data_IF_098229450724
#
_entry.id   IF_098229450724
#
_cell.length_a   1.000
_cell.length_b   1.000
_cell.length_c   1.000
_cell.angle_alpha   90.00
_cell.angle_beta   90.00
_cell.angle_gamma   90.00
#
_symmetry.space_group_name_H-M   'P 1'
#
loop_
_entity.id
_entity.type
_entity.pdbx_description
1 polymer ?
#
# COMPACT_ATOMS: atom_id res chain seq x y z
N UNK A 1 6.24 0.34 -12.79
CA UNK A 1 6.03 1.19 -11.77
C UNK A 1 4.91 2.57 -11.90
N UNK A 2 4.12 3.07 -13.03
CA UNK A 2 3.13 3.29 -12.92
C UNK A 2 1.87 2.70 -12.45
N UNK A 3 1.61 1.27 -12.95
CA UNK A 3 0.70 0.68 -11.94
C UNK A 3 0.33 0.45 -10.70
N UNK A 4 1.52 0.34 -9.62
CA UNK A 4 1.28 0.28 -8.45
C UNK A 4 0.87 1.90 -8.09
N UNK A 5 1.55 2.78 -8.32
CA UNK A 5 1.25 4.27 -7.96
C UNK A 5 -0.63 4.07 -8.60
N UNK A 6 -0.93 4.12 -9.21
CA UNK A 6 -2.36 4.08 -9.81
C UNK A 6 -3.49 3.00 -8.65
N UNK A 7 -2.83 2.01 -8.29
CA UNK A 7 -3.76 0.94 -7.54
C UNK A 7 -3.72 1.73 -6.16
N UNK A 8 -2.25 2.56 -5.38
CA UNK A 8 -2.12 2.87 -4.50
C UNK A 8 -3.29 4.35 -4.07
N UNK A 9 -3.53 5.28 -5.22
CA UNK A 9 -4.47 6.41 -5.69
C UNK A 9 -6.04 5.99 -5.20
N UNK A 10 -6.16 4.79 -5.36
CA UNK A 10 -7.68 4.01 -5.45
C UNK A 10 -7.87 3.45 -4.10
N UNK A 11 -6.79 2.57 -3.54
CA UNK A 11 -7.08 2.71 -2.12
C UNK A 11 -6.72 3.99 -0.74
N UNK A 12 -6.37 5.53 -1.41
CA UNK A 12 -6.82 6.08 -0.31
C UNK A 12 -8.00 7.34 -1.42
N UNK A 13 -9.17 6.52 -1.85
CA UNK A 13 -9.82 7.76 -2.19
C UNK A 13 -9.60 8.70 -3.19
N UNK A 14 -8.75 8.70 -4.13
CA UNK A 14 -7.70 9.58 -4.80
C UNK A 14 -7.96 9.33 -6.08
N UNK A 15 -7.90 10.14 -7.16
CA UNK A 15 -7.88 10.15 -8.39
C UNK A 15 -6.25 11.12 -9.00
N UNK A 16 -5.86 11.62 -8.12
CA UNK A 16 -4.27 12.63 -8.18
C UNK A 16 -3.87 12.65 -6.86
N UNK A 17 -2.20 12.62 -7.19
CA UNK A 17 -1.42 13.02 -6.18
C UNK A 17 -1.60 13.78 -5.40
N UNK A 18 -2.33 15.19 -5.61
CA UNK A 18 -2.82 16.27 -4.57
C UNK A 18 -4.19 15.49 -3.54
N UNK A 19 -4.92 14.84 -4.29
CA UNK A 19 -6.10 14.22 -3.77
C UNK A 19 -5.30 13.19 -2.73
N UNK A 20 -4.22 12.46 -2.92
CA UNK A 20 -4.12 11.29 -2.41
C UNK A 20 -3.23 11.55 -1.01
N UNK A 21 -2.55 12.87 -1.22
CA UNK A 21 -1.73 13.96 -0.24
C UNK A 21 -2.63 14.12 0.88
N UNK A 22 -3.38 14.82 -0.02
CA UNK A 22 -5.09 15.25 1.43
C UNK A 22 -5.72 14.08 2.04
N UNK A 23 -5.53 12.88 1.34
CA UNK A 23 -6.51 11.91 1.97
C UNK A 23 -5.81 11.05 2.69
N UNK A 24 -4.50 10.32 2.27
CA UNK A 24 -3.88 9.45 3.13
C UNK A 24 -3.85 9.64 4.31
N UNK A 25 -4.02 8.13 5.03
CA UNK A 25 -3.86 8.24 6.42
C UNK A 25 -2.77 7.07 6.63
N UNK A 26 -2.00 6.75 7.37
CA UNK A 26 -0.70 5.95 7.88
C UNK A 26 -0.98 5.67 8.87
N UNK A 27 -0.62 4.10 9.28
CA UNK A 27 -0.43 3.38 10.55
C UNK A 27 0.46 3.38 11.04
N UNK A 28 0.98 3.31 12.34
CA UNK A 28 2.62 2.64 12.48
C UNK A 28 1.94 0.91 12.57
N UNK A 29 3.44 0.14 11.90
CA UNK A 29 3.34 -1.50 11.73
C UNK A 29 4.11 -1.72 13.06
N UNK A 30 4.00 -3.25 13.78
CA UNK A 30 5.29 -3.95 14.09
C UNK A 30 6.07 -4.95 13.34
N UNK A 31 7.41 -5.49 13.35
CA UNK A 31 7.96 -6.37 12.72
C UNK A 31 7.12 -7.54 11.93
N UNK A 32 6.01 -7.72 12.79
CA UNK A 32 5.86 -9.04 12.44
C UNK A 32 4.41 -8.70 11.64
N UNK A 33 3.54 -7.49 11.92
CA UNK A 33 3.03 -6.68 10.43
C UNK A 33 3.50 -7.14 9.28
N UNK A 34 4.91 -6.61 9.40
CA UNK A 34 5.72 -6.24 8.17
C UNK A 34 5.89 -7.56 7.20
N UNK A 35 6.30 -8.89 8.27
CA UNK A 35 6.64 -9.72 7.37
C UNK A 35 5.27 -10.60 6.94
N UNK A 36 3.83 -10.21 7.91
CA UNK A 36 2.37 -10.57 6.72
C UNK A 36 2.39 -9.92 6.10
N UNK A 37 2.95 -8.47 5.84
CA UNK A 37 2.46 -7.63 4.68
C UNK A 37 3.53 -8.12 3.22
N UNK A 38 3.99 -9.22 3.04
CA UNK A 38 4.99 -9.75 2.32
C UNK A 38 4.32 -11.26 2.02
N UNK A 39 4.27 -11.51 0.62
CA UNK A 39 4.17 -13.16 0.71
C UNK A 39 4.91 -13.64 1.47
N UNK A 40 3.99 -15.33 2.23
CA UNK A 40 4.49 -15.78 3.59
C UNK A 40 3.74 -17.32 3.39
N UNK A 41 3.96 -17.88 4.12
CA UNK A 41 3.87 -19.52 4.07
C UNK A 41 3.38 -20.08 2.70
N UNK A 42 4.05 -19.61 1.65
CA UNK A 42 4.14 -19.93 0.12
C UNK A 42 5.43 -20.31 0.00
N UNK A 43 5.98 -21.44 -1.64
CA UNK A 43 6.92 -21.60 -2.02
C UNK A 43 6.89 -20.69 -3.14
N UNK A 44 7.45 -19.77 -3.26
CA UNK A 44 7.41 -19.34 -4.82
C UNK A 44 8.34 -19.05 -5.03
N UNK A 45 8.38 -19.99 -6.42
CA UNK A 45 8.91 -20.90 -7.59
C UNK A 45 10.04 -19.70 -7.81
#
# INVERSE_FOLDING_TARGET
LTGGVRSGLSYCGAHTIPQMQANAEFIKMSRAGFAESQPHDVSLM
#
